data_IF_545420416762
#
_entry.id   IF_545420416762
#
_cell.length_a   1.000
_cell.length_b   1.000
_cell.length_c   1.000
_cell.angle_alpha   90.00
_cell.angle_beta   90.00
_cell.angle_gamma   90.00
#
_symmetry.space_group_name_H-M   'P 1'
#
loop_
_entity.id
_entity.type
_entity.pdbx_description
1 polymer ?
#
# COMPACT_ATOMS: atom_id res chain seq x y z
N UNK A 1 -48.89 24.12 -10.57
CA UNK A 1 -48.38 25.07 -11.28
C UNK A 1 -46.60 24.65 -10.68
N UNK A 2 -46.74 25.23 -9.64
CA UNK A 2 -45.76 24.79 -8.47
C UNK A 2 -44.48 23.41 -9.24
N UNK A 3 -45.05 22.12 -9.32
CA UNK A 3 -44.32 20.87 -9.78
C UNK A 3 -43.56 21.34 -11.09
N UNK A 4 -44.48 22.10 -12.12
CA UNK A 4 -43.90 22.24 -13.11
C UNK A 4 -42.52 23.06 -13.61
N UNK A 5 -42.68 23.93 -12.50
CA UNK A 5 -41.84 24.93 -12.24
C UNK A 5 -40.18 24.45 -11.94
N UNK A 6 -40.50 23.59 -10.78
CA UNK A 6 -39.26 22.63 -10.20
C UNK A 6 -38.79 21.60 -11.36
N UNK A 7 -39.94 20.87 -11.87
CA UNK A 7 -39.24 20.36 -13.08
C UNK A 7 -38.26 20.44 -14.07
N UNK A 8 -39.10 21.65 -14.40
CA UNK A 8 -37.96 22.60 -15.55
C UNK A 8 -36.67 22.69 -15.10
N UNK A 9 -36.91 23.54 -13.59
CA UNK A 9 -35.54 23.85 -12.80
C UNK A 9 -34.69 22.68 -12.45
N UNK A 10 -35.35 21.56 -12.29
CA UNK A 10 -34.18 20.35 -12.13
C UNK A 10 -33.66 19.43 -13.71
N UNK A 11 -34.45 19.59 -14.73
CA UNK A 11 -34.03 19.55 -15.80
C UNK A 11 -32.97 20.60 -16.29
N UNK A 12 -32.93 22.17 -16.18
CA UNK A 12 -31.37 23.02 -16.23
C UNK A 12 -30.58 22.41 -15.24
N UNK A 13 -30.46 21.88 -14.14
CA UNK A 13 -29.91 21.31 -13.33
C UNK A 13 -29.15 20.00 -13.95
N UNK A 14 -29.59 19.58 -14.61
CA UNK A 14 -29.63 18.08 -14.87
C UNK A 14 -28.67 18.03 -16.30
N UNK A 15 -28.67 19.14 -17.02
CA UNK A 15 -28.11 19.29 -18.05
C UNK A 15 -26.73 20.44 -17.80
N UNK A 16 -26.91 21.09 -16.86
CA UNK A 16 -25.88 21.21 -15.86
C UNK A 16 -24.63 20.58 -15.38
N UNK A 17 -25.39 19.52 -14.86
CA UNK A 17 -24.83 18.64 -14.34
C UNK A 17 -23.93 17.30 -15.29
N UNK A 18 -24.31 17.08 -16.10
CA UNK A 18 -24.25 16.54 -17.35
C UNK A 18 -22.95 16.70 -17.86
N UNK A 19 -23.42 18.12 -18.15
CA UNK A 19 -21.57 18.64 -18.49
C UNK A 19 -20.71 19.26 -18.22
N UNK A 20 -20.76 19.04 -16.66
CA UNK A 20 -19.80 18.80 -15.13
C UNK A 20 -19.64 20.53 -15.18
N UNK A 21 -20.78 21.62 -15.48
CA UNK A 21 -21.11 22.58 -15.65
C UNK A 21 -20.72 22.98 -13.93
N UNK A 22 -20.30 23.76 -13.08
CA UNK A 22 -20.93 24.82 -11.63
C UNK A 22 -21.76 25.16 -11.94
N UNK A 23 -22.83 25.91 -11.22
CA UNK A 23 -23.82 27.34 -11.06
C UNK A 23 -23.84 28.25 -11.42
N UNK A 24 -21.68 28.61 -11.65
CA UNK A 24 -21.59 29.72 -12.06
C UNK A 24 -21.14 29.63 -12.98
N UNK A 25 -20.24 28.89 -13.46
CA UNK A 25 -20.02 28.60 -15.40
C UNK A 25 -21.31 28.73 -15.95
N UNK A 26 -22.30 27.82 -15.54
CA UNK A 26 -23.44 28.10 -16.28
C UNK A 26 -23.96 29.45 -16.26
N UNK A 27 -23.81 30.45 -15.36
CA UNK A 27 -24.26 31.62 -15.17
C UNK A 27 -23.68 32.76 -15.76
N UNK A 28 -22.32 32.38 -15.91
CA UNK A 28 -21.81 33.21 -16.26
C UNK A 28 -21.49 32.74 -17.86
N UNK A 29 -21.83 31.51 -18.57
CA UNK A 29 -22.10 31.51 -19.80
C UNK A 29 -23.15 32.16 -20.31
N UNK A 30 -24.39 31.98 -19.86
CA UNK A 30 -26.20 32.38 -19.80
C UNK A 30 -25.88 33.59 -19.84
N UNK A 31 -24.58 34.57 -19.47
CA UNK A 31 -24.95 35.78 -19.04
C UNK A 31 -25.99 36.15 -18.05
N UNK A 32 -26.06 35.28 -17.06
CA UNK A 32 -27.64 35.27 -15.76
C UNK A 32 -26.68 35.75 -14.60
N UNK A 33 -27.56 36.32 -13.69
CA UNK A 33 -26.71 36.32 -12.24
C UNK A 33 -26.95 34.87 -11.79
N UNK A 34 -25.65 34.90 -10.96
CA UNK A 34 -25.84 33.68 -10.47
C UNK A 34 -26.95 33.41 -9.61
N UNK A 35 -27.56 34.04 -8.35
CA UNK A 35 -28.25 34.21 -7.67
C UNK A 35 -29.60 33.72 -8.55
N UNK A 36 -30.10 34.54 -9.74
CA UNK A 36 -31.15 34.07 -10.13
C UNK A 36 -31.47 32.54 -10.87
N UNK A 37 -29.86 32.25 -11.52
CA UNK A 37 -29.92 30.68 -12.34
C UNK A 37 -29.96 29.55 -10.52
N UNK A 38 -29.51 30.01 -9.81
CA UNK A 38 -29.52 29.08 -8.32
C UNK A 38 -31.07 28.93 -8.42
N UNK A 39 -32.06 29.85 -8.24
CA UNK A 39 -33.37 30.00 -7.95
C UNK A 39 -34.63 29.53 -8.57
N UNK A 40 -34.11 29.74 -9.97
CA UNK A 40 -34.63 29.38 -11.09
C UNK A 40 -34.17 27.29 -11.13
N UNK A 41 -33.28 26.74 -10.83
CA UNK A 41 -32.93 25.34 -10.55
C UNK A 41 -33.54 24.81 -9.38
N UNK A 42 -34.17 25.71 -8.29
CA UNK A 42 -34.86 25.10 -7.10
C UNK A 42 -35.99 25.65 -7.54
N UNK A 43 -36.62 26.06 -8.74
CA UNK A 43 -37.90 26.38 -8.27
C UNK A 43 -38.74 27.33 -8.08
N UNK A 44 -37.30 28.42 -6.93
CA UNK A 44 -37.59 29.67 -5.95
C UNK A 44 -38.14 30.76 -7.20
N UNK A 45 -37.51 30.73 -8.23
CA UNK A 45 -37.83 31.73 -9.06
C UNK A 45 -38.13 31.32 -10.47
N UNK A 46 -39.46 32.22 -11.21
CA UNK A 46 -40.15 32.03 -12.64
C UNK A 46 -39.21 31.92 -13.33
N UNK A 47 -39.02 30.94 -14.56
CA UNK A 47 -38.10 30.74 -15.85
C UNK A 47 -38.93 31.33 -16.72
N UNK A 48 -38.62 32.37 -17.58
CA UNK A 48 -39.49 32.90 -18.77
C UNK A 48 -38.79 32.20 -20.09
N UNK A 49 -39.88 32.34 -21.31
CA UNK A 49 -39.44 31.48 -22.32
C UNK A 49 -37.93 31.73 -22.97
N UNK A 50 -37.67 33.32 -22.82
CA UNK A 50 -36.40 33.50 -23.50
C UNK A 50 -35.25 32.76 -22.73
N UNK A 51 -35.66 32.98 -21.54
CA UNK A 51 -34.38 32.16 -21.11
C UNK A 51 -34.32 30.48 -20.96
N UNK A 52 -35.32 30.18 -21.21
CA UNK A 52 -35.53 28.47 -21.40
C UNK A 52 -35.29 28.36 -22.97
N UNK A 53 -35.13 28.91 -23.98
CA UNK A 53 -34.63 29.01 -25.26
C UNK A 53 -32.95 29.34 -24.83
N UNK A 54 -32.26 30.22 -24.46
CA UNK A 54 -31.34 30.23 -24.29
C UNK A 54 -30.23 29.20 -23.72
N UNK A 55 -31.07 28.71 -22.84
CA UNK A 55 -30.58 27.46 -21.90
C UNK A 55 -30.43 26.41 -23.11
N UNK A 56 -31.60 25.98 -24.16
CA UNK A 56 -31.90 25.06 -24.53
C UNK A 56 -31.00 25.38 -26.51
N UNK A 57 -30.78 26.01 -26.64
CA UNK A 57 -29.47 26.41 -27.13
C UNK A 57 -28.40 26.32 -26.69
N UNK A 58 -27.51 26.87 -25.69
CA UNK A 58 -26.89 26.33 -24.96
C UNK A 58 -26.19 25.11 -24.73
N UNK A 59 -27.11 24.12 -24.84
CA UNK A 59 -26.96 22.91 -24.30
C UNK A 59 -26.92 22.02 -25.80
N UNK A 60 -27.62 22.50 -26.69
CA UNK A 60 -28.11 22.09 -28.23
C UNK A 60 -29.13 21.14 -28.20
N UNK A 61 -30.65 21.50 -27.49
CA UNK A 61 -31.08 20.44 -27.18
C UNK A 61 -32.28 21.60 -27.42
N UNK A 62 -33.73 20.62 -27.71
CA UNK A 62 -35.10 21.56 -27.87
C UNK A 62 -35.92 22.05 -27.02
N UNK A 63 -36.44 22.58 -26.87
CA UNK A 63 -37.36 23.02 -25.71
C UNK A 63 -38.30 22.19 -25.67
N UNK A 64 -38.57 21.07 -26.35
CA UNK A 64 -39.49 20.22 -26.28
C UNK A 64 -38.93 19.25 -25.47
N UNK A 65 -37.76 18.70 -25.62
CA UNK A 65 -37.23 17.91 -25.30
C UNK A 65 -37.14 18.56 -23.82
N UNK A 66 -37.03 19.76 -23.53
CA UNK A 66 -36.85 20.06 -21.87
C UNK A 66 -37.94 20.40 -21.10
N UNK A 67 -38.90 20.34 -21.96
CA UNK A 67 -40.48 20.48 -21.16
C UNK A 67 -41.30 19.06 -21.21
N UNK A 68 -40.77 18.14 -21.64
CA UNK A 68 -41.53 16.56 -22.02
C UNK A 68 -41.49 15.31 -20.67
N UNK A 69 -42.51 15.28 -20.52
CA UNK A 69 -42.83 15.12 -18.96
C UNK A 69 -42.06 13.20 -19.02
N UNK A 70 -41.04 12.84 -19.29
CA UNK A 70 -40.92 11.44 -19.45
C UNK A 70 -39.11 11.24 -18.64
N UNK A 71 -38.60 12.14 -17.97
CA UNK A 71 -37.31 11.08 -17.26
C UNK A 71 -36.39 10.38 -17.77
N UNK A 72 -37.91 9.02 -17.73
CA UNK A 72 -37.23 7.90 -17.98
C UNK A 72 -37.35 7.68 -19.28
N UNK A 73 -37.68 8.54 -20.27
CA UNK A 73 -37.58 8.66 -22.13
C UNK A 73 -36.09 9.52 -22.35
N UNK A 74 -35.86 9.98 -21.59
CA UNK A 74 -34.61 10.74 -22.20
C UNK A 74 -33.28 10.38 -21.54
N UNK A 75 -33.55 9.38 -20.08
CA UNK A 75 -32.28 8.39 -19.65
C UNK A 75 -32.58 7.21 -20.84
N UNK A 76 -33.76 6.24 -20.89
CA UNK A 76 -33.93 5.57 -22.22
C UNK A 76 -33.17 5.84 -23.55
N UNK A 77 -33.37 6.97 -24.19
CA UNK A 77 -32.80 6.82 -25.60
C UNK A 77 -31.37 7.12 -25.54
N UNK A 78 -30.60 8.57 -24.56
CA UNK A 78 -29.23 8.38 -24.10
C UNK A 78 -28.55 7.24 -23.91
N UNK A 79 -29.14 5.77 -23.20
CA UNK A 79 -29.05 4.87 -22.76
C UNK A 79 -28.45 3.98 -23.87
N UNK A 80 -29.74 4.13 -24.81
CA UNK A 80 -29.79 3.34 -25.62
C UNK A 80 -29.22 3.50 -27.08
N UNK A 81 -28.75 4.80 -27.29
CA UNK A 81 -27.28 5.74 -28.01
C UNK A 81 -26.07 4.66 -27.80
N UNK A 82 -25.85 4.85 -26.42
CA UNK A 82 -24.82 4.31 -25.40
C UNK A 82 -24.59 2.96 -25.55
N UNK A 83 -25.76 2.60 -25.38
CA UNK A 83 -26.02 0.82 -25.50
C UNK A 83 -25.07 -0.19 -26.72
N UNK A 84 -24.75 0.87 -28.00
CA UNK A 84 -24.07 0.18 -29.16
C UNK A 84 -22.39 0.49 -28.79
N UNK A 85 -21.82 0.92 -27.84
CA UNK A 85 -19.93 1.31 -27.16
C UNK A 85 -19.67 0.09 -26.39
N UNK A 86 -19.65 -1.37 -25.62
CA UNK A 86 -18.94 -1.69 -25.17
C UNK A 86 -17.53 -1.03 -24.43
N UNK A 87 -17.19 -1.36 -23.34
CA UNK A 87 -16.00 -1.30 -22.47
C UNK A 87 -15.47 -1.31 -23.55
N UNK A 88 -14.93 -2.83 -24.23
CA UNK A 88 -13.98 -2.52 -25.20
C UNK A 88 -13.57 -1.61 -25.94
N UNK A 89 -14.50 -0.80 -26.77
CA UNK A 89 -14.76 0.05 -27.56
C UNK A 89 -13.89 1.44 -27.30
N UNK A 90 -14.56 1.64 -25.82
CA UNK A 90 -14.21 2.78 -24.96
C UNK A 90 -12.44 2.91 -24.83
N UNK A 91 -12.18 1.52 -24.17
CA UNK A 91 -10.28 1.66 -24.43
C UNK A 91 -9.94 1.27 -25.95
N UNK A 92 -10.58 1.41 -26.86
CA UNK A 92 -10.03 0.76 -28.00
C UNK A 92 -9.86 2.67 -28.64
N UNK A 93 -10.81 2.92 -28.72
CA UNK A 93 -11.03 4.65 -28.55
C UNK A 93 -10.24 5.57 -28.24
N UNK A 94 -9.31 5.43 -26.89
CA UNK A 94 -8.55 6.13 -26.10
C UNK A 94 -7.18 5.71 -27.35
N UNK A 95 -7.09 4.20 -27.11
CA UNK A 95 -5.51 3.42 -28.11
C UNK A 95 -5.48 3.92 -29.04
N UNK A 96 -6.32 4.56 -30.21
CA UNK A 96 -6.51 5.18 -31.74
C UNK A 96 -6.40 6.47 -31.39
N UNK A 97 -6.96 7.09 -30.61
CA UNK A 97 -7.07 8.25 -30.75
C UNK A 97 -6.30 9.42 -29.59
N UNK A 98 -5.64 8.78 -28.76
CA UNK A 98 -5.09 9.52 -27.55
C UNK A 98 -3.31 10.67 -28.22
N UNK A 99 -2.54 9.64 -28.81
CA UNK A 99 -1.41 10.64 -29.64
C UNK A 99 -2.02 11.84 -30.20
N UNK A 100 -3.10 12.01 -31.01
CA UNK A 100 -3.71 12.81 -31.17
C UNK A 100 -4.03 13.82 -30.16
N UNK A 101 -4.68 13.63 -29.85
CA UNK A 101 -5.30 14.64 -28.57
C UNK A 101 -4.37 15.03 -27.70
N UNK A 102 -3.09 14.20 -27.60
CA UNK A 102 -1.97 14.86 -26.77
C UNK A 102 -1.30 15.94 -27.60
N UNK A 103 -1.76 16.13 -29.05
CA UNK A 103 -1.22 17.05 -29.72
C UNK A 103 -2.25 18.58 -29.94
N UNK A 104 -3.30 18.10 -28.90
CA UNK A 104 -4.47 19.28 -29.61
C UNK A 104 -4.52 20.08 -28.06
N UNK A 105 -5.11 20.92 -27.39
CA UNK A 105 -5.43 21.70 -26.63
C UNK A 105 -5.70 20.72 -25.43
N UNK A 106 -5.48 21.14 -24.41
CA UNK A 106 -5.81 20.40 -23.41
C UNK A 106 -7.00 19.95 -22.10
N UNK A 107 -7.44 21.73 -22.70
CA UNK A 107 -8.40 22.13 -21.63
C UNK A 107 -10.01 22.00 -22.58
N UNK A 108 -10.80 21.29 -21.81
CA UNK A 108 -12.57 20.56 -22.23
C UNK A 108 -12.15 19.61 -23.63
N UNK A 109 -10.90 18.67 -23.60
CA UNK A 109 -11.24 18.13 -24.47
C UNK A 109 -11.92 16.85 -24.62
N UNK A 110 -12.48 16.43 -25.09
CA UNK A 110 -13.34 15.30 -25.33
C UNK A 110 -12.98 14.22 -25.10
N UNK A 111 -11.16 13.61 -25.00
CA UNK A 111 -10.26 12.77 -24.90
C UNK A 111 -10.73 12.70 -23.42
N UNK A 112 -10.24 14.14 -22.95
CA UNK A 112 -10.27 14.01 -21.41
C UNK A 112 -11.77 13.69 -20.29
N UNK A 113 -13.00 14.01 -20.98
CA UNK A 113 -14.40 13.60 -20.63
C UNK A 113 -14.24 12.17 -21.15
N UNK A 114 -13.72 11.54 -21.83
CA UNK A 114 -13.74 9.90 -21.66
C UNK A 114 -13.11 9.16 -21.49
N UNK A 115 -11.93 9.46 -20.78
CA UNK A 115 -11.14 8.99 -19.70
C UNK A 115 -11.93 9.17 -18.19
N UNK A 116 -11.85 10.43 -17.95
CA UNK A 116 -12.60 10.92 -16.80
C UNK A 116 -13.69 9.92 -16.39
N UNK A 117 -14.93 10.06 -17.47
CA UNK A 117 -16.25 9.99 -17.01
C UNK A 117 -17.05 9.08 -17.29
N UNK A 118 -16.68 8.80 -18.86
CA UNK A 118 -16.99 7.57 -19.67
C UNK A 118 -16.75 6.41 -19.20
N UNK A 119 -15.74 6.30 -19.58
CA UNK A 119 -14.92 4.77 -18.62
C UNK A 119 -15.56 4.43 -17.32
N UNK A 120 -15.25 5.66 -16.60
CA UNK A 120 -15.51 5.42 -14.91
C UNK A 120 -16.80 4.91 -14.99
N UNK A 121 -18.11 5.80 -15.47
CA UNK A 121 -19.06 5.29 -15.52
C UNK A 121 -19.80 3.74 -15.78
N UNK A 122 -18.83 3.24 -17.01
CA UNK A 122 -18.59 2.08 -17.49
C UNK A 122 -18.40 0.97 -16.95
N UNK A 123 -17.19 1.22 -15.98
CA UNK A 123 -16.81 0.40 -15.03
C UNK A 123 -17.75 0.41 -14.05
N UNK A 124 -18.06 1.03 -13.27
CA UNK A 124 -19.34 1.14 -11.87
C UNK A 124 -20.81 0.47 -12.78
N UNK A 125 -20.50 0.47 -13.81
CA UNK A 125 -22.03 -0.32 -14.14
C UNK A 125 -21.77 -1.88 -14.63
N UNK A 126 -21.13 -2.26 -15.68
CA UNK A 126 -20.50 -3.26 -16.10
C UNK A 126 -20.00 -4.26 -14.95
N UNK A 127 -19.15 -3.64 -13.86
CA UNK A 127 -18.36 -4.59 -13.24
C UNK A 127 -19.19 -4.66 -11.61
N UNK A 128 -20.58 -4.03 -11.82
CA UNK A 128 -21.41 -3.70 -10.45
C UNK A 128 -20.53 -3.09 -9.28
N UNK A 129 -19.87 -2.12 -9.51
CA UNK A 129 -19.22 -1.59 -8.35
C UNK A 129 -19.99 -0.27 -7.59
N UNK A 130 -20.10 -0.79 -6.07
CA UNK A 130 -20.65 0.34 -5.02
C UNK A 130 -19.70 1.64 -5.49
N UNK A 131 -19.96 2.78 -5.52
CA UNK A 131 -19.60 3.75 -5.52
C UNK A 131 -19.12 4.42 -3.96
N UNK A 132 -20.00 3.75 -2.80
CA UNK A 132 -19.39 4.43 -1.92
C UNK A 132 -18.10 3.42 -1.41
N UNK A 133 -17.89 2.58 -1.68
CA UNK A 133 -16.89 1.55 -1.87
C UNK A 133 -15.67 2.19 -2.65
N UNK A 134 -16.33 2.00 -3.29
CA UNK A 134 -15.09 2.26 -4.64
C UNK A 134 -15.09 4.12 -5.01
N UNK A 135 -13.89 4.22 -5.31
CA UNK A 135 -13.65 5.49 -5.78
C UNK A 135 -12.67 5.56 -7.30
N UNK A 136 -13.19 5.15 -8.48
CA UNK A 136 -12.21 5.41 -9.96
C UNK A 136 -12.43 6.71 -10.21
N UNK A 137 -11.17 6.93 -10.84
CA UNK A 137 -11.04 8.28 -11.52
C UNK A 137 -9.64 8.49 -12.33
N UNK A 138 -10.04 8.83 -13.46
CA UNK A 138 -9.67 8.86 -14.79
C UNK A 138 -8.53 9.79 -14.90
N UNK A 139 -7.11 9.92 -15.41
CA UNK A 139 -6.10 11.11 -15.73
C UNK A 139 -5.42 10.68 -16.70
N UNK A 140 -6.15 12.33 -17.55
CA UNK A 140 -4.81 12.43 -18.98
C UNK A 140 -4.01 13.16 -18.46
N UNK A 141 -3.77 13.78 -17.31
CA UNK A 141 -2.92 14.93 -16.63
C UNK A 141 -3.67 15.85 -16.16
N UNK A 142 -2.84 16.69 -15.70
CA UNK A 142 -3.39 18.28 -15.07
C UNK A 142 -2.83 19.02 -15.08
N UNK A 143 -3.89 19.90 -16.71
CA UNK A 143 -3.52 21.27 -17.04
C UNK A 143 -2.51 21.19 -18.42
N UNK A 144 -1.81 20.06 -18.38
CA UNK A 144 -0.81 19.16 -19.38
C UNK A 144 -0.88 17.76 -19.63
N UNK A 145 -0.85 17.42 -21.26
CA UNK A 145 -1.39 16.12 -21.24
C UNK A 145 -0.16 15.19 -20.59
N UNK A 146 -1.00 14.18 -19.88
CA UNK A 146 0.01 13.06 -19.75
C UNK A 146 0.71 11.95 -20.85
N UNK A 147 1.89 11.69 -20.27
CA UNK A 147 2.41 10.81 -21.35
C UNK A 147 1.86 9.34 -21.48
N UNK A 148 1.36 9.08 -20.07
CA UNK A 148 0.95 7.87 -19.45
C UNK A 148 -0.60 7.99 -19.03
N UNK A 149 -1.37 8.16 -19.44
CA UNK A 149 -3.03 8.36 -18.78
C UNK A 149 -3.31 7.03 -18.25
N UNK A 150 -4.21 6.81 -17.24
CA UNK A 150 -4.56 5.84 -16.51
C UNK A 150 -5.90 6.04 -16.11
N UNK A 151 -6.60 5.10 -15.76
CA UNK A 151 -8.17 4.99 -14.63
C UNK A 151 -7.38 4.08 -13.91
N UNK A 152 -7.54 3.88 -12.63
CA UNK A 152 -7.36 3.81 -11.40
C UNK A 152 -8.89 3.92 -10.19
N UNK A 153 -8.85 2.74 -9.59
CA UNK A 153 -9.94 1.76 -8.93
C UNK A 153 -9.11 1.64 -7.50
N UNK A 154 -9.97 2.60 -6.74
CA UNK A 154 -9.41 2.36 -5.56
C UNK A 154 -10.76 1.95 -4.63
N UNK A 155 -10.21 0.91 -2.96
CA UNK A 155 -10.99 0.59 -2.11
C UNK A 155 -10.55 1.77 -1.54
N UNK A 156 -11.50 2.92 -1.19
CA UNK A 156 -11.74 4.30 -0.17
C UNK A 156 -11.27 4.09 1.04
N UNK A 157 -11.38 2.87 1.54
CA UNK A 157 -10.51 2.78 3.43
C UNK A 157 -8.88 2.74 3.25
N UNK A 158 -8.28 1.83 1.55
CA UNK A 158 -7.25 2.26 1.58
C UNK A 158 -6.44 3.18 0.92
N UNK A 159 -7.06 3.53 -0.40
CA UNK A 159 -6.57 4.69 -0.50
C UNK A 159 -7.31 5.70 -1.37
N UNK A 160 -7.44 6.94 -1.62
CA UNK A 160 -7.77 7.61 -2.97
C UNK A 160 -7.11 8.23 -4.12
N UNK A 161 -5.52 7.86 -3.82
CA UNK A 161 -5.06 8.55 -5.21
C UNK A 161 -3.96 7.22 -5.27
N UNK A 162 -3.30 7.66 -6.45
CA UNK A 162 -2.42 6.45 -7.26
C UNK A 162 -1.13 6.79 -6.57
N UNK A 163 -1.07 7.95 -5.66
CA UNK A 163 0.41 7.85 -5.02
C UNK A 163 0.42 6.59 -4.24
N UNK A 164 -0.48 6.81 -3.20
CA UNK A 164 -0.34 5.79 -1.86
C UNK A 164 -1.07 4.64 -2.06
N UNK A 165 -1.11 3.59 -1.28
CA UNK A 165 -1.93 2.77 -1.10
C UNK A 165 -1.83 1.57 -2.05
N UNK A 166 -2.26 0.59 -2.20
CA UNK A 166 -2.64 -0.85 -3.09
C UNK A 166 -3.82 -0.25 -3.92
N UNK A 167 -3.66 -0.65 -5.39
CA UNK A 167 -5.02 0.19 -6.23
C UNK A 167 -4.78 -0.61 -7.39
N UNK A 168 -5.99 -1.10 -8.18
CA UNK A 168 -6.20 -1.37 -9.54
C UNK A 168 -6.14 0.00 -10.32
N UNK A 169 -4.95 -0.02 -11.74
CA UNK A 169 -5.09 0.77 -12.60
C UNK A 169 -5.09 0.12 -14.27
N UNK A 170 -6.10 0.87 -15.26
CA UNK A 170 -5.77 0.37 -16.36
C UNK A 170 -4.21 1.58 -16.41
N UNK A 171 -2.96 1.64 -16.79
CA UNK A 171 -1.93 1.84 -17.46
C UNK A 171 -1.99 1.87 -18.39
N UNK A 172 -2.32 2.95 -19.58
CA UNK A 172 -1.66 3.08 -20.92
C UNK A 172 -0.27 3.13 -21.32
N UNK A 173 0.71 2.64 -22.51
CA UNK A 173 1.51 2.59 -22.57
C UNK A 173 1.98 3.94 -23.81
N UNK A 174 2.93 4.47 -23.40
CA UNK A 174 3.53 6.37 -23.74
C UNK A 174 2.87 5.92 -25.22
N UNK A 175 3.36 5.15 -26.16
CA UNK A 175 3.17 4.76 -27.20
C UNK A 175 1.72 4.55 -27.72
N UNK A 176 0.55 4.21 -27.08
CA UNK A 176 -0.54 3.56 -27.52
C UNK A 176 -0.98 2.33 -28.17
N UNK A 177 0.46 1.24 -27.78
CA UNK A 177 0.22 0.42 -28.37
C UNK A 177 -0.38 -0.84 -27.69
N UNK A 178 -0.95 -0.55 -26.55
CA UNK A 178 -1.41 -1.31 -25.57
C UNK A 178 -1.69 -0.66 -24.53
N UNK A 179 -2.61 -1.37 -23.77
CA UNK A 179 -2.95 -0.80 -21.96
C UNK A 179 -3.09 -2.25 -20.89
N UNK A 180 -2.33 -1.99 -20.20
CA UNK A 180 -2.15 -2.67 -18.82
C UNK A 180 -2.79 -2.73 -18.03
N UNK A 181 -3.67 -4.03 -17.22
CA UNK A 181 -4.75 -4.11 -16.42
C UNK A 181 -3.29 -4.83 -15.23
N UNK A 182 -3.62 -3.06 -13.91
CA UNK A 182 -2.29 -3.76 -12.90
C UNK A 182 -2.86 -3.48 -11.26
N UNK A 183 -2.81 -4.71 -10.66
CA UNK A 183 -2.73 -4.64 -9.43
C UNK A 183 -1.42 -3.81 -8.63
N UNK A 184 -1.59 -2.82 -8.82
CA UNK A 184 -0.34 -2.00 -7.98
C UNK A 184 -0.29 -1.01 -6.92
N UNK A 185 0.72 -0.38 -6.16
CA UNK A 185 0.98 0.19 -5.75
C UNK A 185 1.81 1.55 -5.44
N UNK A 186 1.33 2.27 -4.83
CA UNK A 186 1.85 4.22 -4.68
C UNK A 186 3.58 4.09 -4.14
N UNK A 187 4.12 4.83 -5.01
CA UNK A 187 5.46 5.22 -4.68
C UNK A 187 6.12 5.89 -4.21
N UNK A 188 5.21 7.11 -4.04
CA UNK A 188 5.55 8.11 -2.66
C UNK A 188 6.15 7.59 -1.06
N UNK A 189 5.49 6.28 -0.73
CA UNK A 189 6.25 6.31 0.51
C UNK A 189 7.42 5.73 0.51
N UNK A 190 7.65 4.91 -0.34
CA UNK A 190 9.35 4.40 -0.38
C UNK A 190 10.33 4.88 -1.05
N UNK A 191 10.01 6.22 -1.61
CA UNK A 191 10.40 7.49 -1.70
C UNK A 191 11.03 8.09 -0.73
N UNK A 192 9.98 8.77 -0.01
CA UNK A 192 10.28 9.72 0.89
C UNK A 192 10.62 8.46 2.20
N UNK A 193 10.89 7.30 2.38
CA UNK A 193 10.99 6.69 3.51
C UNK A 193 13.14 6.46 3.36
N UNK A 194 12.66 5.77 1.91
CA UNK A 194 14.36 4.78 1.82
C UNK A 194 14.90 5.41 0.63
N UNK A 195 14.49 7.03 0.18
CA UNK A 195 15.06 7.78 -0.90
C UNK A 195 15.06 6.90 -2.14
N UNK A 196 15.62 7.47 -3.45
CA UNK A 196 15.17 7.00 -4.76
C UNK A 196 15.47 5.57 -5.37
N UNK A 197 17.00 5.47 -4.94
CA UNK A 197 17.73 4.06 -4.92
C UNK A 197 16.93 3.05 -4.18
N UNK A 198 17.05 2.98 -3.07
CA UNK A 198 16.99 1.77 -2.26
C UNK A 198 15.35 1.75 -2.38
N UNK A 199 14.26 2.96 -2.47
CA UNK A 199 12.92 2.94 -2.54
C UNK A 199 12.60 1.93 -3.74
N UNK A 200 13.29 2.30 -4.84
CA UNK A 200 13.16 1.16 -5.97
C UNK A 200 13.38 -0.17 -5.65
N UNK A 201 13.78 -0.90 -4.77
CA UNK A 201 14.59 -1.80 -4.71
C UNK A 201 13.15 -2.72 -3.10
N UNK A 202 12.76 -1.28 -2.71
CA UNK A 202 11.76 -1.55 -1.42
C UNK A 202 10.42 -2.28 -2.19
N UNK A 203 9.77 -0.97 -3.00
CA UNK A 203 8.73 -1.01 -3.03
C UNK A 203 8.51 -2.70 -4.46
N UNK A 204 9.59 -2.70 -4.79
CA UNK A 204 9.88 -4.14 -5.74
C UNK A 204 9.60 -5.28 -4.42
N UNK A 205 10.26 -5.36 -3.95
CA UNK A 205 10.35 -6.46 -2.81
C UNK A 205 8.57 -6.26 -1.98
N UNK A 206 8.49 -5.25 -1.49
CA UNK A 206 7.01 -5.12 -1.19
C UNK A 206 5.85 -6.04 -2.51
N UNK A 207 6.04 -5.45 -3.99
CA UNK A 207 5.09 -6.42 -4.79
C UNK A 207 5.53 -7.88 -4.93
N UNK A 208 6.84 -8.40 -4.70
CA UNK A 208 7.15 -9.95 -4.71
C UNK A 208 6.60 -10.94 -3.05
N UNK A 209 6.78 -9.96 -1.97
CA UNK A 209 5.94 -10.11 -0.57
C UNK A 209 4.48 -10.44 -1.15
N UNK A 210 3.84 -9.47 -1.48
CA UNK A 210 1.91 -9.40 -1.67
C UNK A 210 1.79 -10.64 -2.90
N UNK A 211 2.46 -10.58 -3.89
CA UNK A 211 2.45 -11.84 -4.53
C UNK A 211 2.41 -13.07 -4.48
N UNK A 212 3.33 -13.18 -3.00
CA UNK A 212 3.68 -14.73 -2.41
C UNK A 212 2.81 -15.39 -1.29
N UNK A 213 1.93 -13.85 -0.73
CA UNK A 213 0.83 -14.05 0.10
C UNK A 213 -0.25 -14.24 -0.31
N UNK A 214 -0.86 -13.91 -1.81
CA UNK A 214 -2.33 -13.63 -2.48
C UNK A 214 -2.52 -15.17 -2.95
N UNK A 215 -3.21 -15.53 -2.14
CA UNK A 215 -3.98 -17.33 -2.58
C UNK A 215 -4.96 -17.06 -3.97
N UNK A 216 -4.98 -15.69 -4.38
CA UNK A 216 -6.37 -15.53 -4.96
C UNK A 216 -5.97 -14.85 -6.54
N UNK A 217 -4.75 -14.85 -6.84
CA UNK A 217 -3.67 -14.15 -7.87
C UNK A 217 -4.93 -15.19 -9.22
N UNK A 218 -5.03 -14.57 -10.12
CA UNK A 218 -5.70 -14.72 -11.42
C UNK A 218 -4.79 -15.26 -12.51
N UNK A 219 -5.14 -16.50 -12.72
CA UNK A 219 -4.25 -17.20 -13.93
C UNK A 219 -3.93 -16.19 -15.34
N UNK A 220 -5.01 -15.63 -15.43
CA UNK A 220 -4.70 -14.62 -16.94
C UNK A 220 -3.73 -13.67 -16.06
N UNK A 221 -3.36 -13.04 -15.02
CA UNK A 221 -2.87 -12.25 -14.69
C UNK A 221 -0.95 -12.54 -14.37
N UNK A 222 -0.21 -12.47 -15.90
CA UNK A 222 0.94 -13.36 -15.99
C UNK A 222 1.90 -12.39 -15.80
N UNK A 223 1.58 -11.28 -16.14
CA UNK A 223 2.44 -10.30 -16.09
C UNK A 223 2.83 -9.68 -14.63
N UNK A 224 4.36 -10.10 -14.14
CA UNK A 224 5.03 -9.61 -12.67
C UNK A 224 5.91 -8.85 -13.21
N UNK A 225 6.16 -7.85 -14.37
CA UNK A 225 6.62 -7.03 -14.81
C UNK A 225 5.96 -5.81 -15.70
N UNK A 226 6.01 -4.56 -16.32
CA UNK A 226 5.59 -4.08 -17.24
C UNK A 226 6.70 -3.15 -17.88
N UNK A 227 6.45 -2.77 -19.02
CA UNK A 227 6.70 -1.31 -19.53
C UNK A 227 6.02 -0.98 -20.20
N UNK A 228 5.74 0.51 -19.67
CA UNK A 228 4.94 1.63 -20.44
C UNK A 228 5.77 2.39 -21.30
N UNK A 229 6.94 2.34 -21.06
CA UNK A 229 7.42 3.55 -21.94
C UNK A 229 7.72 4.98 -22.04
N UNK A 230 7.58 5.36 -20.75
CA UNK A 230 7.68 6.61 -20.58
C UNK A 230 9.13 6.91 -19.47
N UNK A 231 9.54 8.41 -19.65
CA UNK A 231 10.56 8.71 -19.20
C UNK A 231 10.65 9.23 -17.85
N UNK A 232 9.76 9.18 -17.28
CA UNK A 232 9.47 10.02 -15.84
C UNK A 232 9.88 8.93 -14.53
N UNK A 233 10.08 10.07 -13.12
CA UNK A 233 9.75 9.26 -11.76
C UNK A 233 8.54 8.05 -12.30
N UNK A 234 7.46 8.55 -12.52
CA UNK A 234 6.32 8.32 -12.33
C UNK A 234 5.64 6.88 -13.21
N UNK A 235 6.53 7.04 -14.28
CA UNK A 235 6.51 6.13 -15.20
C UNK A 235 7.20 4.99 -14.39
N UNK A 236 8.32 4.94 -14.01
CA UNK A 236 9.31 3.73 -13.55
C UNK A 236 8.04 3.55 -12.02
N UNK A 237 7.91 4.68 -11.23
CA UNK A 237 7.10 4.61 -10.12
C UNK A 237 6.16 2.92 -10.62
N UNK A 238 5.49 2.97 -11.48
CA UNK A 238 4.36 2.79 -11.90
C UNK A 238 4.84 0.86 -12.14
N UNK A 239 6.20 0.82 -13.07
CA UNK A 239 6.73 -0.21 -13.34
C UNK A 239 7.41 -0.79 -12.23
N UNK A 240 7.52 -0.05 -11.54
CA UNK A 240 8.25 -0.48 -10.21
C UNK A 240 7.19 -1.36 -9.11
N UNK A 241 6.21 -0.58 -8.93
CA UNK A 241 5.23 -0.49 -8.29
C UNK A 241 4.01 -1.65 -8.49
N UNK A 242 4.44 -2.31 -9.55
CA UNK A 242 3.47 -3.55 -10.29
C UNK A 242 3.51 -4.84 -9.98
N UNK A 243 2.73 -5.28 -8.89
CA UNK A 243 2.56 -6.46 -8.10
C UNK A 243 2.11 -7.64 -9.29
N UNK A 244 0.94 -7.62 -9.92
CA UNK A 244 0.69 -8.43 -11.02
C UNK A 244 0.13 -7.83 -12.04
N UNK A 245 -0.57 -8.45 -13.36
CA UNK A 245 -1.62 -7.70 -14.32
C UNK A 245 -1.48 -8.70 -15.31
N UNK A 246 -2.14 -7.75 -16.49
CA UNK A 246 -1.47 -8.28 -17.88
C UNK A 246 -1.83 -7.21 -18.62
N UNK A 247 -0.86 -7.47 -20.10
CA UNK A 247 -0.99 -6.63 -21.08
C UNK A 247 -2.29 -6.48 -21.94
N UNK A 248 -2.96 -5.47 -22.22
CA UNK A 248 -4.14 -5.80 -23.82
C UNK A 248 -3.65 -5.23 -24.77
N UNK A 249 -3.11 -5.98 -25.81
CA UNK A 249 -2.46 -5.23 -27.06
C UNK A 249 -3.48 -4.67 -28.18
N UNK A 250 -3.36 -3.73 -28.48
CA UNK A 250 -4.06 -2.85 -28.99
C UNK A 250 -4.49 -3.57 -30.07
N UNK A 251 -3.91 -4.24 -31.21
CA UNK A 251 -4.18 -4.94 -32.09
C UNK A 251 -5.18 -6.40 -31.80
N UNK A 252 -5.39 -6.39 -30.72
CA UNK A 252 -5.97 -7.87 -30.54
C UNK A 252 -6.49 -7.62 -29.26
N UNK A 253 -7.65 -6.59 -28.74
CA UNK A 253 -8.45 -6.54 -27.75
C UNK A 253 -9.01 -7.57 -27.23
N UNK A 254 -9.42 -7.83 -26.50
CA UNK A 254 -10.73 -8.89 -26.10
C UNK A 254 -11.83 -8.57 -25.53
N UNK A 255 -12.83 -9.36 -25.16
CA UNK A 255 -13.98 -8.77 -25.16
C UNK A 255 -14.15 -7.65 -24.16
N UNK A 256 -15.33 -7.29 -23.77
CA UNK A 256 -15.84 -6.37 -22.62
C UNK A 256 -16.41 -7.46 -21.72
N UNK A 257 -16.88 -8.32 -21.99
CA UNK A 257 -17.24 -9.39 -21.33
C UNK A 257 -15.44 -10.29 -20.38
N UNK A 258 -15.08 -9.77 -21.16
CA UNK A 258 -13.57 -11.01 -20.50
C UNK A 258 -12.57 -9.59 -20.00
N UNK A 259 -12.59 -8.56 -20.24
CA UNK A 259 -12.18 -7.08 -19.20
C UNK A 259 -12.84 -7.12 -17.99
N UNK A 260 -14.02 -7.32 -17.94
CA UNK A 260 -14.89 -7.31 -16.56
C UNK A 260 -14.55 -8.17 -15.78
N UNK A 261 -14.80 -9.19 -16.48
CA UNK A 261 -13.68 -10.96 -15.62
C UNK A 261 -12.65 -10.48 -15.07
N UNK A 262 -11.67 -10.18 -16.14
CA UNK A 262 -10.24 -9.90 -14.89
C UNK A 262 -10.37 -8.98 -13.69
N UNK A 263 -10.90 -7.89 -13.95
CA UNK A 263 -11.09 -6.52 -13.31
C UNK A 263 -11.73 -7.52 -11.97
N UNK A 264 -12.56 -7.84 -12.11
CA UNK A 264 -13.75 -9.14 -10.46
C UNK A 264 -12.73 -9.56 -10.28
N UNK A 265 -11.63 -10.36 -10.80
CA UNK A 265 -10.42 -11.11 -10.54
C UNK A 265 -9.57 -10.42 -9.59
N UNK A 266 -9.07 -9.50 -10.40
CA UNK A 266 -8.38 -8.86 -9.30
C UNK A 266 -8.87 -7.80 -8.62
N UNK A 267 -10.26 -7.28 -8.29
CA UNK A 267 -10.79 -7.13 -7.41
C UNK A 267 -10.75 -7.95 -5.99
N UNK A 268 -10.95 -9.11 -6.04
CA UNK A 268 -10.79 -10.38 -5.50
C UNK A 268 -9.17 -10.26 -4.67
N UNK A 269 -8.20 -10.09 -4.94
CA UNK A 269 -7.03 -9.91 -4.49
C UNK A 269 -6.66 -8.78 -3.61
N UNK A 270 -7.49 -7.54 -4.33
CA UNK A 270 -7.47 -6.50 -3.74
C UNK A 270 -8.08 -6.52 -2.46
N UNK A 271 -9.22 -7.32 -2.47
CA UNK A 271 -10.20 -7.48 -0.90
C UNK A 271 -9.36 -8.64 0.01
N UNK A 272 -8.37 -8.97 -0.67
CA UNK A 272 -7.47 -10.12 0.04
C UNK A 272 -6.16 -8.78 0.71
N UNK A 273 -5.72 -7.95 0.02
CA UNK A 273 -4.71 -6.95 0.77
C UNK A 273 -5.23 -6.31 1.42
N UNK A 274 -6.73 -6.03 1.50
CA UNK A 274 -7.04 -5.67 2.74
C UNK A 274 -7.29 -5.70 3.43
N UNK A 275 -7.60 -7.35 3.35
CA UNK A 275 -7.64 -8.31 4.79
C UNK A 275 -6.63 -8.54 5.11
N UNK A 276 -5.49 -8.61 4.56
CA UNK A 276 -4.18 -8.66 5.03
C UNK A 276 -3.89 -7.37 6.09
N UNK A 277 -4.10 -6.39 5.35
CA UNK A 277 -3.54 -4.74 6.23
C UNK A 277 -4.57 -4.82 7.89
N UNK A 278 -5.74 -5.41 7.49
CA UNK A 278 -6.33 -5.08 8.86
C UNK A 278 -6.30 -4.14 9.69
N UNK A 279 -6.21 -3.85 10.65
CA UNK A 279 -6.46 -2.55 11.35
C UNK A 279 -4.96 -1.54 11.11
N UNK A 280 -4.90 -1.32 10.47
CA UNK A 280 -2.96 -0.53 9.64
C UNK A 280 -3.49 -0.19 8.72
N UNK A 281 -3.24 1.25 9.09
CA UNK A 281 -2.55 2.27 7.70
C UNK A 281 -1.66 1.86 6.56
N UNK A 282 -1.80 2.08 5.67
CA UNK A 282 -1.04 2.05 4.44
C UNK A 282 0.48 1.94 4.71
N UNK A 283 0.73 2.36 5.23
CA UNK A 283 2.49 3.41 5.50
C UNK A 283 2.99 1.97 6.59
N UNK A 284 2.08 1.52 7.75
CA UNK A 284 2.22 0.87 8.87
C UNK A 284 2.01 -1.03 8.07
N UNK A 285 1.17 -1.28 7.24
CA UNK A 285 1.12 -2.11 6.14
C UNK A 285 2.15 -2.86 5.54
N UNK A 286 3.28 -0.95 5.06
CA UNK A 286 4.42 -1.55 4.22
C UNK A 286 5.45 -1.44 5.01
N UNK A 287 5.81 -1.07 6.37
CA UNK A 287 6.38 -1.42 7.76
C UNK A 287 6.88 -2.75 7.77
N UNK A 288 5.44 -3.45 7.84
CA UNK A 288 5.45 -4.83 8.25
C UNK A 288 5.74 -5.78 7.24
N UNK A 289 5.54 -5.78 6.04
CA UNK A 289 5.78 -6.01 5.24
C UNK A 289 7.50 -6.34 4.42
N UNK A 290 8.07 -5.58 5.10
CA UNK A 290 9.12 -4.82 4.41
C UNK A 290 10.36 -5.45 6.26
N UNK A 291 9.59 -6.25 7.07
CA UNK A 291 10.81 -6.20 8.28
C UNK A 291 11.61 -7.25 7.89
N UNK A 292 11.44 -8.70 7.42
CA UNK A 292 12.34 -9.46 6.73
C UNK A 292 13.27 -8.98 5.83
N UNK A 293 12.91 -8.31 5.33
CA UNK A 293 13.58 -7.73 4.13
C UNK A 293 14.81 -6.52 4.78
N UNK A 294 14.23 -6.24 5.76
CA UNK A 294 14.97 -5.05 6.53
C UNK A 294 16.03 -6.12 7.61
N UNK A 295 16.28 -7.24 7.77
CA UNK A 295 16.25 -8.05 8.64
C UNK A 295 16.02 -8.09 10.37
N UNK A 296 14.99 -7.75 10.23
CA UNK A 296 13.73 -7.07 11.68
C UNK A 296 12.90 -8.54 11.55
N UNK A 297 12.75 -8.70 12.61
CA UNK A 297 11.99 -9.77 13.33
C UNK A 297 11.14 -9.87 14.47
N UNK A 298 9.55 -10.35 14.66
CA UNK A 298 8.89 -10.23 15.92
C UNK A 298 9.01 -11.15 16.65
N UNK A 299 9.06 -11.11 17.89
CA UNK A 299 8.76 -12.44 19.02
C UNK A 299 7.14 -12.41 19.82
N UNK A 300 6.56 -13.01 18.67
CA UNK A 300 5.13 -13.54 18.79
C UNK A 300 4.62 -15.14 19.69
N UNK A 301 5.62 -15.82 18.45
CA UNK A 301 5.29 -17.49 18.89
C UNK A 301 6.28 -17.86 18.92
N UNK A 302 6.55 -19.26 18.75
CA UNK A 302 7.71 -20.38 18.92
C UNK A 302 8.04 -20.29 17.60
N UNK A 303 7.12 -20.19 16.50
CA UNK A 303 7.37 -20.57 15.19
C UNK A 303 8.45 -18.92 15.03
N UNK A 304 8.20 -18.09 15.04
CA UNK A 304 8.77 -16.65 14.99
C UNK A 304 9.95 -16.65 15.93
N UNK A 305 10.26 -17.37 16.95
CA UNK A 305 11.33 -17.46 17.78
C UNK A 305 12.49 -18.69 17.12
N UNK A 306 12.16 -19.90 16.37
CA UNK A 306 12.83 -20.67 15.46
C UNK A 306 12.77 -20.07 14.23
N UNK A 307 12.60 -19.29 13.30
CA UNK A 307 12.52 -18.60 12.36
C UNK A 307 14.10 -17.73 12.37
N UNK A 308 13.64 -16.63 13.74
CA UNK A 308 15.03 -15.88 14.17
C UNK A 308 15.95 -16.17 14.45
N UNK A 309 16.37 -17.60 15.20
CA UNK A 309 17.51 -18.42 15.27
C UNK A 309 17.86 -18.68 13.97
N UNK A 310 17.26 -19.43 12.55
CA UNK A 310 17.44 -20.02 11.63
C UNK A 310 17.89 -18.29 10.77
N UNK A 311 17.45 -17.22 11.11
CA UNK A 311 17.82 -15.92 10.90
C UNK A 311 19.23 -15.42 11.14
N UNK A 312 19.66 -15.63 12.24
CA UNK A 312 21.05 -15.41 12.95
C UNK A 312 22.00 -16.30 12.13
N UNK A 313 21.53 -17.82 12.31
CA UNK A 313 23.01 -18.49 12.17
C UNK A 313 22.89 -18.27 10.29
N UNK A 314 22.21 -17.56 9.09
CA UNK A 314 22.19 -17.34 8.18
C UNK A 314 22.99 -15.97 8.30
N UNK A 315 22.99 -15.24 8.80
CA UNK A 315 23.53 -13.93 9.06
C UNK A 315 24.94 -13.87 9.38
N UNK A 316 25.33 -15.15 10.41
CA UNK A 316 26.67 -15.22 11.01
C UNK A 316 27.37 -16.60 9.43
N UNK A 317 26.42 -16.88 8.82
CA UNK A 317 27.06 -17.70 7.50
C UNK A 317 27.55 -17.06 6.29
N UNK A 318 27.10 -15.78 6.36
CA UNK A 318 27.42 -14.53 5.10
C UNK A 318 28.51 -13.75 6.17
N UNK A 319 28.96 -13.72 6.83
CA UNK A 319 30.10 -12.90 7.83
C UNK A 319 31.51 -14.18 8.20
N UNK A 320 31.16 -15.43 7.64
CA UNK A 320 31.96 -16.15 8.06
C UNK A 320 33.14 -16.27 6.68
N UNK A 321 31.84 -16.34 5.64
CA UNK A 321 32.65 -16.19 3.97
C UNK A 321 33.20 -14.65 3.72
N UNK A 322 32.78 -13.70 4.23
CA UNK A 322 33.39 -12.23 4.46
C UNK A 322 34.73 -12.51 4.75
N UNK A 323 34.95 -12.77 6.36
CA UNK A 323 36.40 -13.14 6.86
C UNK A 323 37.16 -13.88 6.97
N UNK A 324 36.57 -15.00 5.87
CA UNK A 324 37.61 -15.94 5.06
C UNK A 324 38.52 -15.18 4.14
N UNK A 325 37.93 -14.01 3.56
CA UNK A 325 38.30 -13.03 2.57
C UNK A 325 38.75 -11.62 2.37
N UNK A 326 39.17 -11.47 4.07
CA UNK A 326 39.62 -10.56 4.59
C UNK A 326 39.82 -10.21 5.96
N UNK A 327 41.30 -10.39 6.73
CA UNK A 327 41.78 -10.14 7.59
C UNK A 327 41.55 -9.13 8.56
N UNK A 328 40.31 -8.69 9.10
CA UNK A 328 40.15 -7.50 9.59
C UNK A 328 39.25 -8.12 11.41
N UNK A 329 40.17 -7.75 12.71
CA UNK A 329 39.80 -7.98 13.47
C UNK A 329 38.55 -6.82 13.77
N UNK A 330 37.36 -7.92 14.49
CA UNK A 330 36.21 -6.64 14.77
C UNK A 330 36.54 -6.39 16.31
N UNK A 331 36.97 -4.80 15.93
CA UNK A 331 37.02 -3.61 16.88
C UNK A 331 35.65 -3.94 18.14
N UNK A 332 35.85 -4.69 19.37
CA UNK A 332 34.77 -4.43 20.32
C UNK A 332 34.48 -2.93 20.66
N UNK A 333 33.54 -2.25 19.59
CA UNK A 333 33.04 -0.73 19.74
C UNK A 333 32.04 -1.21 20.94
N UNK A 334 32.24 0.01 22.30
CA UNK A 334 31.42 0.29 23.08
C UNK A 334 30.37 0.25 22.71
N UNK A 335 29.44 -0.61 23.31
CA UNK A 335 27.61 -0.90 23.01
C UNK A 335 27.18 0.54 23.17
N UNK A 336 26.70 1.70 22.87
CA UNK A 336 26.12 2.90 23.40
C UNK A 336 24.45 2.95 23.10
N UNK A 337 24.13 3.65 24.22
CA UNK A 337 22.58 3.85 23.72
C UNK A 337 22.39 4.70 22.63
N UNK A 338 20.91 3.70 22.24
CA UNK A 338 20.66 4.12 20.72
C UNK A 338 18.93 4.29 21.46
N UNK A 339 18.30 5.62 20.32
CA UNK A 339 16.92 5.73 20.28
C UNK A 339 16.00 5.07 20.65
N UNK A 340 15.01 4.55 21.07
CA UNK A 340 13.90 3.69 20.75
C UNK A 340 13.47 3.11 20.02
N UNK A 341 13.34 2.35 18.72
CA UNK A 341 12.96 2.67 17.46
C UNK A 341 11.74 2.57 17.13
N UNK A 342 11.03 2.98 16.21
CA UNK A 342 9.14 3.41 16.51
C UNK A 342 8.81 1.85 15.94
N UNK A 343 7.58 1.42 16.70
CA UNK A 343 6.88 0.41 16.71
C UNK A 343 6.31 -0.29 15.57
N UNK A 344 6.44 -1.69 14.84
CA UNK A 344 5.86 -1.61 13.83
C UNK A 344 4.03 -2.19 14.46
N UNK A 345 3.10 -2.64 13.61
CA UNK A 345 2.20 -2.60 14.03
C UNK A 345 1.48 -4.46 13.42
N UNK A 346 1.05 -5.02 14.15
CA UNK A 346 0.27 -6.49 14.09
C UNK A 346 -1.22 -6.00 13.12
N UNK A 347 -1.31 -7.10 12.26
CA UNK A 347 -2.82 -6.97 11.98
C UNK A 347 -3.92 -6.26 12.56
N UNK A 348 -4.23 -6.89 13.92
CA UNK A 348 -5.15 -6.20 14.98
C UNK A 348 -4.78 -4.56 15.56
N UNK A 349 -3.76 -3.96 14.86
CA UNK A 349 -3.22 -2.48 15.05
C UNK A 349 -2.37 -2.76 16.28
N UNK A 350 -2.06 -3.50 17.20
CA UNK A 350 -0.94 -3.28 18.46
C UNK A 350 0.20 -3.09 17.83
N UNK A 351 0.52 -2.16 18.77
CA UNK A 351 2.30 -1.89 18.66
C UNK A 351 3.56 -3.37 19.04
N UNK A 352 3.85 -3.65 17.87
CA UNK A 352 5.48 -4.83 18.24
C UNK A 352 6.85 -4.54 18.05
N UNK A 353 7.51 -4.70 18.30
CA UNK A 353 8.87 -4.42 18.52
C UNK A 353 9.73 -4.94 17.64
N UNK A 354 10.01 -4.71 16.76
CA UNK A 354 11.61 -5.60 16.16
C UNK A 354 12.38 -6.25 16.72
N UNK A 355 13.51 -7.21 16.39
CA UNK A 355 14.77 -7.31 16.45
C UNK A 355 15.59 -7.57 15.08
N UNK A 356 16.81 -7.28 15.31
CA UNK A 356 17.50 -7.24 14.35
C UNK A 356 18.66 -9.03 14.34
N UNK A 357 18.70 -9.64 13.44
CA UNK A 357 19.37 -10.75 13.03
C UNK A 357 21.21 -10.52 13.27
N UNK A 358 21.37 -9.20 12.78
CA UNK A 358 23.01 -9.16 12.90
C UNK A 358 22.97 -8.64 14.12
N UNK A 359 22.47 -8.20 15.04
CA UNK A 359 22.59 -7.08 16.37
C UNK A 359 22.81 -8.70 17.24
N UNK A 360 21.90 -9.59 16.90
CA UNK A 360 21.97 -10.47 17.26
C UNK A 360 23.30 -11.62 16.74
N UNK A 361 23.47 -11.97 15.25
CA UNK A 361 24.40 -12.72 15.20
C UNK A 361 25.98 -11.88 15.92
N UNK A 362 26.31 -10.41 16.06
CA UNK A 362 27.54 -10.14 16.46
C UNK A 362 27.41 -10.50 18.44
N UNK A 363 26.13 -10.06 18.96
CA UNK A 363 26.28 -10.46 20.49
C UNK A 363 26.98 -11.96 20.25
N UNK A 364 26.33 -13.07 19.03
CA UNK A 364 26.87 -14.65 19.62
C UNK A 364 28.87 -14.70 19.28
N UNK A 365 28.87 -13.65 18.43
CA UNK A 365 30.46 -13.86 17.95
C UNK A 365 31.11 -13.01 19.50
N UNK A 366 30.49 -12.11 19.98
CA UNK A 366 31.53 -11.38 20.99
C UNK A 366 31.60 -12.41 22.17
N UNK A 367 30.32 -13.19 22.31
CA UNK A 367 30.52 -14.01 22.94
C UNK A 367 31.36 -15.32 23.26
N UNK A 368 32.31 -15.29 21.75
CA UNK A 368 33.01 -16.04 21.48
C UNK A 368 32.36 -18.21 21.47
N UNK A 369 31.10 -18.16 21.46
CA UNK A 369 30.31 -18.88 21.49
C UNK A 369 30.02 -19.80 22.57
N UNK A 370 30.33 -18.89 23.82
CA UNK A 370 30.47 -19.71 24.98
C UNK A 370 28.82 -18.94 25.54
N UNK A 371 28.40 -20.46 26.30
CA UNK A 371 27.07 -20.04 27.28
C UNK A 371 27.28 -18.70 28.21
N UNK A 372 26.35 -18.37 28.08
CA UNK A 372 26.24 -16.55 29.28
C UNK A 372 25.97 -17.12 30.71
N UNK A 373 25.18 -18.69 30.58
CA UNK A 373 24.91 -18.75 31.92
C UNK A 373 26.28 -19.73 32.90
N UNK A 374 26.97 -20.51 31.75
CA UNK A 374 27.93 -21.64 32.42
C UNK A 374 28.55 -21.59 31.05
N UNK A 375 30.09 -21.00 30.65
CA UNK A 375 30.64 -21.33 29.97
C UNK A 375 30.98 -22.84 29.22
N UNK A 376 30.89 -23.92 30.72
CA UNK A 376 30.93 -24.99 30.61
C UNK A 376 29.82 -25.57 29.95
N UNK A 377 28.94 -25.15 29.70
CA UNK A 377 27.63 -25.78 28.88
C UNK A 377 28.07 -25.84 27.65
N UNK A 378 27.85 -27.44 26.92
CA UNK A 378 28.35 -27.86 25.42
C UNK A 378 26.56 -28.04 24.79
N UNK A 379 26.64 -27.92 23.80
CA UNK A 379 26.12 -28.14 23.05
C UNK A 379 26.80 -28.53 21.35
N UNK A 380 26.22 -28.86 20.18
CA UNK A 380 26.34 -29.59 19.08
C UNK A 380 27.54 -28.31 18.56
N UNK A 381 27.90 -28.53 17.39
CA UNK A 381 28.74 -28.31 16.64
C UNK A 381 27.76 -27.60 15.13
N UNK A 382 27.96 -26.46 15.33
CA UNK A 382 27.02 -25.53 14.29
C UNK A 382 27.88 -26.29 12.73
N UNK A 383 27.46 -26.38 11.80
CA UNK A 383 27.55 -26.61 10.55
C UNK A 383 28.17 -25.31 9.47
N UNK A 384 27.18 -23.90 10.09
CA UNK A 384 27.52 -22.75 9.73
C UNK A 384 28.65 -22.48 10.30
N UNK A 385 28.96 -22.09 10.95
CA UNK A 385 30.32 -21.39 12.23
C UNK A 385 31.35 -22.31 12.17
N UNK A 386 31.12 -23.77 12.15
CA UNK A 386 32.35 -24.88 13.15
C UNK A 386 32.25 -24.60 14.07
N UNK A 387 31.47 -23.37 15.22
CA UNK A 387 31.40 -23.35 16.53
C UNK A 387 30.50 -24.12 17.09
N UNK A 388 30.42 -24.17 18.62
CA UNK A 388 29.47 -24.23 19.28
C UNK A 388 28.22 -23.58 18.63
N UNK A 389 27.11 -24.32 18.81
CA UNK A 389 25.39 -23.55 18.53
C UNK A 389 25.21 -23.29 19.94
N UNK A 390 24.58 -21.68 20.11
CA UNK A 390 23.84 -21.55 20.89
C UNK A 390 22.98 -20.72 19.80
N UNK A 391 22.22 -20.28 20.93
CA UNK A 391 20.34 -19.02 20.45
C UNK A 391 20.94 -17.80 21.76
N UNK A 392 20.32 -17.16 20.68
CA UNK A 392 20.11 -15.81 21.20
C UNK A 392 19.00 -15.55 22.28
N UNK A 393 18.99 -14.90 23.50
CA UNK A 393 18.45 -14.85 24.04
C UNK A 393 17.98 -12.86 24.55
N UNK A 394 17.24 -12.06 24.58
CA UNK A 394 16.93 -10.87 24.94
C UNK A 394 16.52 -10.84 26.47
N UNK A 395 17.78 -10.33 27.41
CA UNK A 395 17.66 -10.23 28.79
C UNK A 395 16.30 -9.49 29.57
N UNK A 396 16.03 -8.41 28.94
CA UNK A 396 14.79 -7.86 28.88
C UNK A 396 14.14 -8.13 27.72
N UNK A 397 12.85 -9.23 27.73
CA UNK A 397 12.28 -8.76 26.62
C UNK A 397 11.64 -8.61 25.81
N UNK A 398 11.82 -8.29 24.77
CA UNK A 398 11.47 -7.41 23.73
C UNK A 398 10.13 -6.77 23.35
N UNK A 399 9.05 -7.38 24.16
CA UNK A 399 7.36 -6.96 24.42
C UNK A 399 7.41 -6.09 25.33
N UNK A 400 8.55 -5.65 25.97
CA UNK A 400 8.59 -4.08 27.60
C UNK A 400 9.40 -3.27 26.61
N UNK A 401 9.68 -3.39 25.13
CA UNK A 401 10.95 -2.23 24.14
C UNK A 401 9.63 -0.84 24.51
N UNK A 402 7.88 -1.13 24.76
CA UNK A 402 7.39 0.10 25.08
C UNK A 402 7.98 0.79 26.21
N UNK A 403 8.62 0.42 27.37
CA UNK A 403 8.38 0.58 28.45
C UNK A 403 9.81 1.61 28.40
N UNK A 404 11.01 1.55 27.67
CA UNK A 404 12.33 2.36 27.57
C UNK A 404 12.18 3.27 26.61
N UNK A 405 13.20 4.03 26.88
CA UNK A 405 13.48 5.43 25.96
C UNK A 405 14.72 5.13 24.85
N UNK A 406 15.36 4.09 24.94
CA UNK A 406 15.93 3.14 24.40
C UNK A 406 16.06 2.10 23.89
N UNK A 407 16.85 1.47 22.69
CA UNK A 407 16.65 0.48 21.80
C UNK A 407 17.23 -0.88 23.45
N UNK A 408 16.55 -1.17 23.37
CA UNK A 408 16.87 -3.13 23.63
C UNK A 408 17.16 -4.08 22.98
N UNK A 409 17.32 -3.64 21.81
CA UNK A 409 17.52 -4.87 20.65
C UNK A 409 19.57 -4.02 20.74
N UNK A 410 20.16 -4.40 21.88
CA UNK A 410 21.60 -4.37 21.69
C UNK A 410 22.32 -5.69 22.49
N UNK A 411 23.96 -4.97 21.75
CA UNK A 411 24.61 -6.31 22.14
C UNK A 411 24.72 -6.57 23.61
N UNK A 412 24.76 -5.54 24.75
CA UNK A 412 25.00 -5.56 25.48
C UNK A 412 23.92 -6.36 26.81
N UNK A 413 22.73 -6.09 25.85
CA UNK A 413 21.27 -7.28 27.05
C UNK A 413 21.27 -8.70 26.47
N UNK A 414 21.95 -8.79 25.32
CA UNK A 414 21.75 -10.40 24.07
C UNK A 414 22.55 -10.88 24.64
N UNK A 415 22.36 -12.40 25.02
CA UNK A 415 22.32 -13.48 26.03
C UNK A 415 22.43 -14.88 24.90
N UNK A 416 24.14 -15.01 24.58
CA UNK A 416 24.09 -16.36 24.04
C UNK A 416 23.97 -17.85 25.08
N UNK A 417 23.04 -18.47 24.84
CA UNK A 417 22.37 -19.41 25.88
C UNK A 417 22.80 -20.68 24.86
N UNK A 418 23.09 -21.83 25.59
CA UNK A 418 22.62 -23.01 24.74
C UNK A 418 21.19 -23.53 24.96
N UNK A 419 20.89 -24.26 23.74
CA UNK A 419 19.60 -24.61 24.13
C UNK A 419 18.86 -25.11 24.95
N UNK A 420 19.51 -25.64 26.03
CA UNK A 420 19.18 -26.08 27.61
C UNK A 420 18.81 -24.94 27.97
N UNK A 421 19.69 -23.53 28.34
CA UNK A 421 20.07 -22.85 29.23
C UNK A 421 18.50 -21.90 28.55
N UNK A 422 18.38 -21.65 27.10
CA UNK A 422 17.40 -21.11 26.93
C UNK A 422 15.95 -21.34 26.67
N UNK A 423 15.72 -22.64 26.46
CA UNK A 423 14.72 -23.43 26.99
C UNK A 423 13.83 -23.45 28.65
N UNK A 424 15.41 -23.24 29.56
CA UNK A 424 14.88 -23.48 30.86
C UNK A 424 14.23 -21.62 31.67
N UNK A 425 15.35 -20.56 30.84
CA UNK A 425 14.95 -19.12 31.26
C UNK A 425 13.45 -19.05 30.77
N UNK A 426 12.68 -19.65 29.70
CA UNK A 426 11.40 -19.56 29.31
C UNK A 426 10.25 -20.66 29.53
N UNK A 427 10.63 -22.07 30.32
CA UNK A 427 9.90 -22.88 30.63
C UNK A 427 10.19 -24.05 32.04
N UNK A 428 11.23 -23.35 32.36
CA UNK A 428 11.54 -23.94 33.67
C UNK A 428 11.01 -23.67 34.84
N UNK A 429 11.17 -24.05 36.18
CA UNK A 429 10.41 -23.94 37.26
C UNK A 429 10.53 -21.90 37.51
N UNK A 430 9.60 -21.74 38.66
CA UNK A 430 9.82 -20.26 39.10
C UNK A 430 11.45 -20.44 39.97
N UNK A 431 11.69 -21.18 40.66
CA UNK A 431 13.36 -21.25 41.03
C UNK A 431 13.85 -21.25 39.85
N UNK A 432 13.97 -22.29 39.14
CA UNK A 432 14.92 -22.14 38.36
C UNK A 432 15.13 -21.00 37.10
N UNK A 433 14.51 -20.53 37.02
CA UNK A 433 14.26 -19.17 35.79
C UNK A 433 14.92 -17.63 37.08
N UNK A 434 14.79 -17.81 38.78
CA UNK A 434 14.87 -16.98 39.26
C UNK A 434 16.49 -17.29 39.35
N UNK A 435 17.22 -18.51 40.01
CA UNK A 435 18.44 -18.87 39.95
C UNK A 435 19.24 -17.89 38.92
N UNK A 436 18.79 -18.21 37.71
CA UNK A 436 19.17 -18.14 36.52
C UNK A 436 19.64 -16.93 35.78
N UNK A 437 18.33 -15.71 35.77
CA UNK A 437 17.79 -14.37 35.64
C UNK A 437 18.91 -13.90 36.74
N UNK A 438 19.13 -14.15 38.00
CA UNK A 438 19.70 -13.62 38.77
C UNK A 438 21.56 -13.11 38.28
N UNK A 439 21.89 -14.47 38.26
CA UNK A 439 23.18 -14.58 37.41
C UNK A 439 23.40 -13.67 36.41
N UNK A 440 22.24 -13.69 35.56
CA UNK A 440 22.30 -13.33 33.87
C UNK A 440 22.33 -11.53 34.16
N UNK A 441 21.49 -11.04 35.35
CA UNK A 441 21.03 -9.69 35.64
C UNK A 441 22.70 -9.19 36.41
N UNK A 442 22.92 -9.64 37.59
CA UNK A 442 24.25 -8.66 37.69
C UNK A 442 25.57 -9.20 37.01
N UNK A 443 25.28 -10.21 36.11
CA UNK A 443 26.67 -10.29 34.99
C UNK A 443 26.67 -9.00 33.83
N UNK A 444 25.06 -8.67 33.82
CA UNK A 444 25.05 -7.41 32.90
C UNK A 444 24.39 -6.26 33.23
N UNK A 445 24.70 -5.92 34.45
CA UNK A 445 23.97 -4.84 35.40
C UNK A 445 24.61 -3.40 34.39
N UNK A 446 25.91 -3.15 34.91
CA UNK A 446 26.57 -2.64 34.55
C UNK A 446 26.57 -2.41 33.12
N UNK A 447 26.60 -3.02 31.97
CA UNK A 447 26.16 -3.02 30.60
C UNK A 447 24.90 -2.40 30.14
N UNK A 448 23.83 -2.71 30.90
CA UNK A 448 22.32 -2.30 30.97
C UNK A 448 22.65 -1.03 31.35
N UNK A 449 23.13 -0.55 32.30
CA UNK A 449 23.12 0.62 32.95
C UNK A 449 24.19 1.62 31.23
N UNK A 450 24.68 1.37 31.41
CA UNK A 450 25.96 1.95 30.13
C UNK A 450 25.11 2.29 28.88
N UNK A 451 24.13 0.69 28.30
CA UNK A 451 22.83 1.86 27.40
C UNK A 451 21.85 2.44 27.53
N UNK A 452 21.87 2.53 28.91
CA UNK A 452 21.04 3.55 29.75
C UNK A 452 19.28 2.74 29.82
N UNK A 453 19.66 1.21 29.43
CA UNK A 453 18.34 0.38 30.39
C UNK A 453 18.48 0.35 31.99
N UNK A 454 17.72 0.86 32.69
CA UNK A 454 17.37 1.07 34.01
C UNK A 454 16.03 0.57 34.17
N UNK A 455 16.59 -1.00 35.12
CA UNK A 455 15.47 -2.25 35.71
C UNK A 455 15.89 -3.11 36.74
N UNK A 456 15.46 -2.59 37.60
CA UNK A 456 15.54 -3.54 39.00
C UNK A 456 15.69 -5.03 39.02
N UNK A 457 16.15 -5.96 39.74
CA UNK A 457 16.28 -7.48 39.75
C UNK A 457 14.79 -7.78 39.58
N UNK A 458 13.80 -7.29 40.72
CA UNK A 458 12.64 -7.37 41.18
C UNK A 458 11.26 -6.88 39.32
N UNK A 459 12.04 -6.15 39.00
CA UNK A 459 10.52 -5.62 37.69
C UNK A 459 11.05 -6.78 36.82
N UNK A 460 12.62 -6.94 36.25
CA UNK A 460 12.61 -8.34 35.80
C UNK A 460 12.04 -9.33 36.15
N UNK A 461 11.87 -9.72 36.76
CA UNK A 461 11.55 -11.41 37.75
C UNK A 461 9.92 -11.07 37.36
N UNK A 462 9.48 -9.83 37.54
CA UNK A 462 7.92 -9.96 37.25
C UNK A 462 7.47 -9.84 35.50
N UNK A 463 8.69 -9.86 34.55
CA UNK A 463 8.71 -9.45 33.42
C UNK A 463 8.90 -11.26 32.58
N UNK A 464 9.15 -11.89 33.81
CA UNK A 464 9.37 -13.69 33.24
C UNK A 464 8.26 -14.39 34.22
N UNK A 465 7.35 -13.51 34.50
CA UNK A 465 5.63 -14.21 34.99
C UNK A 465 6.58 -14.82 36.67
N UNK A 466 7.68 -14.96 37.01
CA UNK A 466 8.08 -14.79 38.36
C UNK A 466 7.16 -14.43 39.48
N UNK A 467 6.42 -14.76 39.75
CA UNK A 467 5.86 -13.71 41.19
C UNK A 467 6.87 -14.35 42.62
N UNK A 468 6.49 -13.23 43.34
CA UNK A 468 7.50 -12.97 44.34
C UNK A 468 6.45 -12.83 45.52
#
# INVERSE_FOLDING_TARGET
>A
MTEFREYVGSVIRLYRESKGLTLRELAEDLDVPFTSLSKMESGDQRIDSEFLVKVADYFGVSIDTMLNRSFEEIERNTHQRESELGFRDALKYILDNYQVARSELFKNHKMGNHVRNVIKNMIVEEAGLDENRFFIVGSVGQGQWAEIPWISIFIKDITTTATRGYYIVYLFKADMSGVYISLNQGWTYFKNKYGTKLGREKIQSTADIIRRKLNTAPFNMTATEITLGGRGDLAQGYENGHIYGRLYDANNLPSSKEFISDLKELLTSYKEIEYMMGNRSVDQFNDYLLLSDDGQYLEEDQEQEEYFQDKIQSALGLEVKAEERTSTEEEDTEDNPMPKPDPVFDKSGKERWPRDAQVAAKALRLSEYKCAYDESHTSFTSKVTGKRYLEVHHLVPMKYQGEFKVSLDRTAQLLALCPTCHRQIHHGTDEEKENMLRKLFYDRREKLEAIGVEIGFKELRKMYGIEG
#
